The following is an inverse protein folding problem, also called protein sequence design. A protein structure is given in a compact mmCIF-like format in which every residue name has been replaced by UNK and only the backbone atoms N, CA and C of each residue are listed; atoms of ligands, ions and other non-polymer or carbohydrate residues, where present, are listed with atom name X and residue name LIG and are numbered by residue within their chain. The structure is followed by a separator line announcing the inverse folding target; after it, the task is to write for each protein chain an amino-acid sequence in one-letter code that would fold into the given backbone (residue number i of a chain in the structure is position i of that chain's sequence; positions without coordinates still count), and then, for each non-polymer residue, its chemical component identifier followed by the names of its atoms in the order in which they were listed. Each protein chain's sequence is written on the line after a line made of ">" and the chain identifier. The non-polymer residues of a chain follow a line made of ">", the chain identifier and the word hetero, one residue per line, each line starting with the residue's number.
data_IF_510704667630
#
_entry.id   IF_510704667630
#
_cell.length_a   1.000
_cell.length_b   1.000
_cell.length_c   1.000
_cell.angle_alpha   90.00
_cell.angle_beta   90.00
_cell.angle_gamma   90.00
#
_symmetry.space_group_name_H-M   'P 1'
#
loop_
_entity.id
_entity.type
_entity.pdbx_description
1 polymer ?
#
# COMPACT_ATOMS: atom_id res chain seq x y z
N UNK A 1 -45.35 60.50 7.39
CA UNK A 1 -46.14 59.86 6.49
C UNK A 1 -46.81 58.69 6.97
N UNK A 2 -48.37 58.58 6.46
CA UNK A 2 -48.95 57.47 6.90
C UNK A 2 -49.03 55.81 6.25
N UNK A 3 -49.35 54.81 6.88
CA UNK A 3 -49.87 53.75 7.01
C UNK A 3 -50.60 53.46 5.72
N UNK A 4 -50.30 52.42 4.89
CA UNK A 4 -50.56 52.45 3.95
C UNK A 4 -51.11 50.62 3.94
N UNK A 5 -52.69 50.44 3.52
CA UNK A 5 -52.78 49.10 2.94
C UNK A 5 -53.53 49.48 1.72
N UNK A 6 -53.55 49.17 1.10
CA UNK A 6 -54.18 48.95 -0.97
C UNK A 6 -54.71 47.66 -1.18
N UNK A 7 -53.91 46.53 -0.50
CA UNK A 7 -54.98 45.13 -1.21
C UNK A 7 -55.42 45.08 -0.93
N UNK A 8 -56.28 44.32 -1.16
CA UNK A 8 -57.65 43.35 -0.95
C UNK A 8 -57.45 42.52 0.52
N UNK A 9 -58.16 43.23 1.85
CA UNK A 9 -57.90 42.36 2.91
C UNK A 9 -56.57 42.51 3.46
N UNK A 10 -55.74 43.64 3.36
CA UNK A 10 -54.66 44.03 3.82
C UNK A 10 -54.78 44.92 4.86
N UNK A 11 -53.31 44.63 5.59
CA UNK A 11 -53.08 45.23 7.25
C UNK A 11 -52.07 46.19 7.08
N UNK A 12 -51.49 47.45 7.40
CA UNK A 12 -50.39 47.87 7.64
C UNK A 12 -50.38 48.81 8.74
N UNK A 13 -49.68 48.63 9.25
CA UNK A 13 -49.40 49.26 10.63
C UNK A 13 -47.86 49.65 10.99
N UNK A 14 -48.05 51.19 11.21
CA UNK A 14 -46.68 51.71 11.31
C UNK A 14 -46.37 52.79 10.44
N UNK A 15 -45.44 54.23 11.25
CA UNK A 15 -45.36 55.39 9.90
C UNK A 15 -44.45 54.53 8.34
N UNK A 16 -45.28 55.07 7.45
CA UNK A 16 -45.10 54.74 5.81
C UNK A 16 -44.93 53.03 5.77
N UNK A 17 -45.52 52.47 6.79
CA UNK A 17 -45.82 51.09 6.19
C UNK A 17 -46.65 50.91 4.84
N UNK A 18 -46.45 50.13 4.51
CA UNK A 18 -46.89 50.15 2.65
C UNK A 18 -47.65 48.12 2.78
N UNK A 19 -48.48 47.82 2.83
CA UNK A 19 -49.31 46.60 2.24
C UNK A 19 -50.23 46.65 1.00
N UNK A 20 -49.43 46.51 -0.11
CA UNK A 20 -50.29 46.46 -1.53
C UNK A 20 -50.47 45.68 -2.08
N UNK A 21 -49.93 44.32 -1.76
CA UNK A 21 -50.76 42.76 -2.09
C UNK A 21 -52.28 42.45 -1.40
N UNK A 22 -52.73 41.61 -2.26
CA UNK A 22 -54.11 40.84 -1.56
C UNK A 22 -53.71 39.87 -0.20
N UNK A 23 -54.24 40.00 0.44
CA UNK A 23 -54.12 39.85 2.26
C UNK A 23 -52.75 39.46 2.98
N UNK A 24 -52.37 41.08 2.18
CA UNK A 24 -51.03 41.07 2.77
C UNK A 24 -50.70 41.70 4.44
N UNK A 25 -49.86 41.63 4.88
CA UNK A 25 -49.10 42.30 6.25
C UNK A 25 -48.03 43.01 6.32
N UNK A 26 -48.18 44.32 6.57
CA UNK A 26 -46.85 45.60 6.32
C UNK A 26 -47.62 45.99 8.13
N UNK A 27 -46.18 45.38 9.37
CA UNK A 27 -46.19 45.43 10.60
C UNK A 27 -44.49 46.29 10.60
N UNK A 28 -44.40 47.59 10.97
CA UNK A 28 -43.72 48.24 11.22
C UNK A 28 -43.16 49.98 10.90
N UNK A 29 -42.02 50.66 10.71
CA UNK A 29 -42.02 51.61 10.62
C UNK A 29 -41.21 51.86 9.07
N UNK A 30 -41.79 52.15 8.05
CA UNK A 30 -41.20 51.35 6.41
C UNK A 30 -41.58 50.00 6.21
N UNK A 31 -42.09 49.29 6.71
CA UNK A 31 -42.31 47.57 6.60
C UNK A 31 -43.37 48.03 5.48
N UNK A 32 -42.73 47.02 3.84
CA UNK A 32 -43.21 47.46 2.86
C UNK A 32 -43.97 45.81 2.87
N UNK A 33 -45.10 45.29 2.23
CA UNK A 33 -45.40 44.05 2.44
C UNK A 33 -46.40 44.21 0.62
N UNK A 34 -45.69 43.87 -0.88
CA UNK A 34 -46.21 43.90 -1.61
C UNK A 34 -46.80 42.98 -2.80
N UNK A 35 -46.53 41.43 -2.25
CA UNK A 35 -46.97 39.88 -2.63
C UNK A 35 -48.01 39.88 -2.17
N UNK A 36 -48.48 38.75 -2.79
CA UNK A 36 -49.79 38.41 -2.59
C UNK A 36 -49.63 37.72 -1.36
N UNK A 37 -49.99 37.13 -0.39
CA UNK A 37 -49.90 36.65 0.95
C UNK A 37 -49.20 36.88 1.72
N UNK A 38 -48.35 37.88 1.52
CA UNK A 38 -47.31 38.65 1.76
C UNK A 38 -47.41 38.81 3.30
N UNK A 39 -46.32 38.67 4.48
CA UNK A 39 -46.22 39.24 5.51
C UNK A 39 -45.00 39.71 5.93
N UNK A 40 -44.83 41.07 6.04
CA UNK A 40 -43.70 41.67 6.66
C UNK A 40 -43.22 42.30 8.08
N UNK A 41 -42.88 41.87 8.43
CA UNK A 41 -42.86 42.57 10.33
C UNK A 41 -41.31 43.05 10.77
N UNK A 42 -41.51 44.17 10.88
CA UNK A 42 -40.00 44.82 11.06
C UNK A 42 -40.11 46.09 11.23
N UNK A 43 -39.04 46.94 11.45
CA UNK A 43 -38.56 48.57 10.66
C UNK A 43 -37.65 48.12 9.55
N UNK A 44 -38.58 48.69 8.59
CA UNK A 44 -38.02 48.68 6.75
C UNK A 44 -37.99 47.24 6.44
N UNK A 45 -38.72 45.80 6.91
CA UNK A 45 -39.24 45.34 6.49
C UNK A 45 -39.49 44.73 4.79
N UNK A 46 -39.07 44.16 4.39
CA UNK A 46 -39.40 44.00 2.91
C UNK A 46 -39.90 42.59 2.75
N UNK A 47 -41.57 42.01 2.36
CA UNK A 47 -41.78 41.08 1.46
C UNK A 47 -42.74 41.46 0.18
N UNK A 48 -41.92 41.13 -0.48
CA UNK A 48 -42.56 41.46 -2.08
C UNK A 48 -42.36 40.12 -2.83
N UNK A 49 -42.36 38.83 -2.54
CA UNK A 49 -42.33 37.51 -3.34
C UNK A 49 -44.00 37.26 -2.83
N UNK A 50 -44.65 36.79 -3.63
CA UNK A 50 -46.27 36.05 -3.45
C UNK A 50 -45.74 34.99 -1.97
N UNK A 51 -46.66 34.67 -1.29
CA UNK A 51 -46.41 33.76 -0.17
C UNK A 51 -45.52 34.44 0.36
N UNK A 52 -44.44 34.74 0.65
CA UNK A 52 -43.38 35.25 1.23
C UNK A 52 -43.52 35.83 2.97
N UNK A 53 -42.73 35.69 3.84
CA UNK A 53 -42.59 36.01 5.25
C UNK A 53 -41.35 36.25 5.64
N UNK A 54 -41.31 37.40 6.12
CA UNK A 54 -40.25 38.49 6.18
C UNK A 54 -40.85 38.74 8.27
N UNK A 55 -39.52 38.52 9.00
CA UNK A 55 -39.98 38.70 10.48
C UNK A 55 -38.19 39.19 10.69
N UNK A 56 -38.26 40.51 11.07
CA UNK A 56 -36.56 41.16 11.29
C UNK A 56 -36.51 42.16 10.86
N UNK A 57 -35.98 43.35 11.78
CA UNK A 57 -35.48 44.67 10.95
C UNK A 57 -34.90 44.97 9.60
N UNK A 58 -34.93 45.38 8.50
CA UNK A 58 -34.15 45.44 7.67
C UNK A 58 -34.08 44.13 6.65
N UNK A 59 -35.26 43.01 6.96
CA UNK A 59 -34.63 41.91 6.19
C UNK A 59 -35.67 41.74 5.19
N UNK A 60 -35.54 41.10 4.08
CA UNK A 60 -35.67 41.09 2.36
C UNK A 60 -36.22 39.90 2.00
N UNK A 61 -37.46 39.25 1.69
CA UNK A 61 -37.96 38.07 1.21
C UNK A 61 -38.57 38.91 -0.49
N UNK A 62 -38.00 38.21 -1.33
CA UNK A 62 -38.63 38.87 -2.60
C UNK A 62 -38.65 37.52 -3.83
N UNK A 63 -38.07 36.41 -3.36
CA UNK A 63 -38.59 35.26 -4.11
C UNK A 63 -40.13 34.77 -3.87
N UNK A 64 -40.47 33.95 -4.72
CA UNK A 64 -42.31 33.67 -4.19
C UNK A 64 -41.92 32.65 -3.18
N UNK A 65 -42.78 32.52 -2.05
CA UNK A 65 -42.85 31.48 -1.07
C UNK A 65 -41.56 31.49 0.02
N UNK A 66 -40.99 32.62 -0.40
CA UNK A 66 -39.45 32.81 0.34
C UNK A 66 -39.89 33.53 2.12
N UNK A 67 -38.73 32.93 2.76
CA UNK A 67 -38.49 33.18 4.47
C UNK A 67 -37.77 33.73 4.42
N UNK A 68 -37.51 35.11 5.20
CA UNK A 68 -36.23 36.00 5.77
C UNK A 68 -36.90 36.17 7.03
N UNK A 69 -35.89 35.51 8.06
CA UNK A 69 -36.31 35.58 9.37
C UNK A 69 -35.11 35.82 10.23
N UNK A 70 -34.90 37.58 10.64
CA UNK A 70 -33.64 37.69 11.50
C UNK A 70 -33.65 39.40 10.63
N UNK A 71 -32.81 40.09 11.53
CA UNK A 71 -32.42 41.44 11.35
C UNK A 71 -31.28 41.41 9.80
N UNK A 72 -31.62 42.23 8.85
CA UNK A 72 -30.99 41.58 7.85
C UNK A 72 -31.00 40.35 6.70
N UNK A 73 -31.93 39.43 6.96
CA UNK A 73 -32.21 38.20 6.60
C UNK A 73 -32.53 38.61 5.41
N UNK A 74 -32.21 37.47 4.67
CA UNK A 74 -32.10 38.43 2.39
C UNK A 74 -32.51 36.61 2.14
N UNK A 75 -33.60 36.62 1.40
CA UNK A 75 -34.11 35.69 0.90
C UNK A 75 -34.60 36.25 -0.63
N UNK A 76 -33.88 35.97 -1.58
CA UNK A 76 -34.29 36.24 -3.12
C UNK A 76 -34.59 35.75 -3.85
N UNK A 77 -34.37 34.16 -3.95
CA UNK A 77 -34.70 33.20 -4.94
C UNK A 77 -35.94 32.78 -4.48
N UNK A 78 -36.96 31.95 -5.37
CA UNK A 78 -38.43 30.85 -5.22
C UNK A 78 -37.37 29.88 -4.23
N UNK A 79 -38.84 29.88 -3.25
CA UNK A 79 -38.71 28.68 -2.12
C UNK A 79 -37.32 28.71 -1.19
N UNK A 80 -36.63 30.05 -0.82
CA UNK A 80 -35.98 30.36 -0.54
C UNK A 80 -35.66 30.70 1.31
N UNK A 81 -35.20 29.91 2.00
CA UNK A 81 -35.32 30.63 3.51
C UNK A 81 -33.72 31.27 3.85
N UNK A 82 -34.09 32.38 4.32
CA UNK A 82 -32.65 32.89 5.26
C UNK A 82 -33.31 33.23 6.61
N UNK A 83 -32.57 32.21 7.93
CA UNK A 83 -32.95 32.22 9.13
C UNK A 83 -32.15 32.82 10.10
N UNK A 84 -31.87 33.70 10.37
CA UNK A 84 -30.47 34.54 11.14
C UNK A 84 -30.17 35.99 11.06
N UNK A 85 -29.50 36.72 11.76
CA UNK A 85 -29.01 37.41 11.69
C UNK A 85 -27.81 37.89 10.20
N UNK A 86 -28.15 38.64 9.01
CA UNK A 86 -27.83 38.73 7.98
C UNK A 86 -27.65 37.36 7.38
N UNK A 87 -28.33 36.42 7.65
CA UNK A 87 -28.73 34.79 6.44
C UNK A 87 -29.08 35.38 4.89
N UNK A 88 -28.53 35.02 4.09
CA UNK A 88 -28.60 35.06 2.52
C UNK A 88 -29.13 33.55 2.28
N UNK A 89 -30.30 33.91 1.23
CA UNK A 89 -30.45 32.62 0.70
C UNK A 89 -30.79 33.22 -0.88
N UNK A 90 -29.79 32.75 -1.88
CA UNK A 90 -30.13 33.39 -3.28
C UNK A 90 -30.20 32.43 -4.27
N UNK A 91 -30.74 30.95 -3.92
CA UNK A 91 -30.32 30.04 -4.81
C UNK A 91 -31.90 29.53 -4.54
N UNK A 92 -32.61 29.05 -5.85
CA UNK A 92 -34.02 28.72 -5.98
C UNK A 92 -33.95 27.36 -5.01
N UNK A 93 -35.00 26.85 -4.07
CA UNK A 93 -35.11 25.98 -3.28
C UNK A 93 -33.94 25.95 -2.03
N UNK A 94 -33.34 27.11 -1.39
CA UNK A 94 -31.88 27.27 -0.92
C UNK A 94 -32.57 27.45 0.58
N UNK A 95 -31.85 26.98 1.40
CA UNK A 95 -31.43 27.04 3.07
C UNK A 95 -30.49 27.46 3.82
N UNK A 96 -30.71 28.74 4.35
CA UNK A 96 -29.53 29.62 5.00
C UNK A 96 -30.29 30.25 6.41
N UNK A 97 -29.56 28.80 7.47
CA UNK A 97 -29.86 28.93 8.71
C UNK A 97 -28.75 29.41 9.70
N UNK A 98 -29.03 30.76 10.21
CA UNK A 98 -27.13 31.03 10.94
C UNK A 98 -26.88 32.27 10.78
N UNK A 99 -25.97 32.90 11.69
CA UNK A 99 -25.65 34.45 12.04
C UNK A 99 -24.81 34.50 10.30
N UNK A 100 -25.32 35.53 9.30
CA UNK A 100 -24.37 35.24 8.52
C UNK A 100 -24.09 33.97 7.47
N UNK A 101 -25.45 32.72 7.65
CA UNK A 101 -25.15 31.78 6.60
C UNK A 101 -25.70 32.24 5.23
N UNK A 102 -24.74 31.60 4.33
CA UNK A 102 -25.06 32.10 2.84
C UNK A 102 -25.21 30.58 1.81
N UNK A 103 -26.79 30.63 1.25
CA UNK A 103 -26.92 29.67 0.46
C UNK A 103 -27.56 29.97 -0.81
N UNK A 104 -25.94 30.17 -1.33
CA UNK A 104 -26.65 30.74 -2.90
C UNK A 104 -26.78 29.82 -4.20
N UNK A 105 -26.40 28.32 -4.36
CA UNK A 105 -26.35 27.67 -4.77
C UNK A 105 -27.84 26.88 -4.73
N UNK A 106 -28.25 26.64 -6.19
CA UNK A 106 -29.82 26.17 -6.04
C UNK A 106 -29.58 25.01 -5.36
N UNK A 107 -30.57 24.54 -4.72
CA UNK A 107 -30.91 22.97 -3.99
C UNK A 107 -29.86 23.38 -2.26
N UNK A 108 -29.29 24.08 -2.47
CA UNK A 108 -28.15 24.06 -1.72
C UNK A 108 -28.52 24.48 0.06
N UNK A 109 -28.10 23.88 0.84
CA UNK A 109 -28.01 24.39 2.24
C UNK A 109 -27.12 24.57 3.22
N UNK A 110 -27.21 25.90 4.07
CA UNK A 110 -26.22 26.37 4.93
C UNK A 110 -26.44 26.16 6.10
N UNK A 111 -25.92 25.74 6.96
CA UNK A 111 -26.89 25.65 8.44
C UNK A 111 -25.05 25.61 9.25
N UNK A 112 -25.63 27.18 10.56
CA UNK A 112 -24.38 27.51 10.82
C UNK A 112 -23.99 29.08 10.53
N UNK A 113 -23.22 29.41 12.24
CA UNK A 113 -22.52 30.70 11.62
C UNK A 113 -21.16 31.04 10.61
N UNK A 114 -21.80 31.78 10.10
CA UNK A 114 -20.69 31.93 8.54
C UNK A 114 -20.74 30.35 7.72
N UNK A 115 -21.36 29.32 7.95
CA UNK A 115 -21.38 28.60 6.70
C UNK A 115 -22.15 28.92 5.30
N UNK A 116 -20.95 28.71 4.39
CA UNK A 116 -21.38 28.73 3.29
C UNK A 116 -21.42 27.65 2.16
N UNK A 117 -23.01 28.00 1.33
CA UNK A 117 -23.10 26.21 0.39
C UNK A 117 -23.33 27.19 -0.79
N UNK A 118 -22.20 27.35 -1.40
CA UNK A 118 -22.07 28.41 -3.14
C UNK A 118 -22.50 27.09 -3.84
N UNK A 119 -21.90 26.03 -3.81
CA UNK A 119 -22.38 25.17 -5.40
C UNK A 119 -23.51 24.81 -5.21
N UNK A 120 -24.66 24.22 -6.51
CA UNK A 120 -25.71 23.75 -6.60
C UNK A 120 -25.65 22.13 -5.99
N UNK A 121 -26.64 21.87 -5.27
CA UNK A 121 -26.91 21.10 -4.73
C UNK A 121 -26.16 20.93 -3.63
N UNK A 122 -24.90 21.67 -2.78
CA UNK A 122 -24.00 21.78 -1.93
C UNK A 122 -24.63 22.05 -0.24
N UNK A 123 -24.41 21.07 0.16
CA UNK A 123 -24.58 21.00 1.91
C UNK A 123 -23.00 21.79 2.53
N UNK A 124 -23.40 23.00 3.58
CA UNK A 124 -22.30 23.58 4.39
C UNK A 124 -23.11 23.68 5.67
N UNK A 125 -22.43 22.43 6.63
CA UNK A 125 -23.23 22.72 7.90
C UNK A 125 -21.98 22.54 8.93
N UNK A 126 -22.09 23.27 9.63
CA UNK A 126 -21.04 23.62 11.03
C UNK A 126 -20.36 25.16 10.58
N UNK A 127 -20.13 25.88 11.76
CA UNK A 127 -19.81 27.10 11.97
C UNK A 127 -18.58 27.24 10.84
N UNK A 128 -18.47 28.14 9.71
CA UNK A 128 -17.38 28.25 8.69
C UNK A 128 -17.00 26.86 8.13
N UNK A 129 -18.47 26.25 8.01
CA UNK A 129 -18.49 25.10 6.91
C UNK A 129 -18.33 25.74 5.65
N UNK A 130 -18.08 25.31 4.44
CA UNK A 130 -17.38 26.11 3.28
C UNK A 130 -17.98 24.71 2.04
N UNK A 131 -19.09 24.70 1.36
CA UNK A 131 -19.24 23.76 0.17
C UNK A 131 -19.53 24.75 -1.18
N UNK A 132 -18.42 24.67 -1.78
CA UNK A 132 -18.30 25.93 -2.99
C UNK A 132 -18.33 25.44 -4.76
N UNK A 133 -18.47 23.93 -4.60
CA UNK A 133 -18.62 23.17 -6.01
C UNK A 133 -20.29 22.86 -5.83
N UNK A 134 -20.19 22.11 -7.50
CA UNK A 134 -21.51 21.37 -7.29
C UNK A 134 -21.53 19.60 -6.49
N UNK A 135 -22.91 19.84 -5.64
CA UNK A 135 -22.95 18.79 -5.20
C UNK A 135 -21.51 18.25 -4.27
N UNK A 136 -20.91 19.18 -3.61
CA UNK A 136 -20.09 19.26 -2.32
C UNK A 136 -20.39 19.59 -0.77
N UNK A 137 -19.90 18.62 -0.01
CA UNK A 137 -20.70 18.68 1.47
C UNK A 137 -19.70 18.59 2.17
N UNK A 138 -19.45 19.79 3.00
CA UNK A 138 -18.82 20.24 3.89
C UNK A 138 -19.78 19.97 5.36
N UNK A 139 -19.60 19.44 6.26
CA UNK A 139 -19.87 18.46 7.61
C UNK A 139 -18.92 18.89 8.60
N UNK A 140 -18.92 20.03 9.56
CA UNK A 140 -18.41 20.48 10.66
C UNK A 140 -17.70 21.49 10.52
N UNK A 141 -17.85 22.03 11.89
CA UNK A 141 -16.86 23.75 12.26
C UNK A 141 -15.01 23.58 10.96
N UNK A 142 -15.22 24.83 10.33
CA UNK A 142 -14.41 25.14 9.45
C UNK A 142 -13.94 23.79 8.11
N UNK A 143 -14.51 22.73 8.01
CA UNK A 143 -14.71 21.74 6.95
C UNK A 143 -14.83 22.55 5.72
N UNK A 144 -14.34 21.99 4.31
CA UNK A 144 -14.06 22.94 3.53
C UNK A 144 -13.94 21.78 2.10
N UNK A 145 -15.24 21.75 1.38
CA UNK A 145 -15.39 20.79 0.41
C UNK A 145 -15.29 21.66 -1.05
N UNK A 146 -14.46 21.90 -1.69
CA UNK A 146 -13.88 22.94 -2.32
C UNK A 146 -13.94 22.27 -3.77
N UNK A 147 -14.53 21.22 -4.12
CA UNK A 147 -14.43 20.09 -5.01
C UNK A 147 -15.58 19.52 -5.83
N UNK A 148 -15.87 19.67 -6.77
CA UNK A 148 -17.16 18.71 -7.68
C UNK A 148 -16.83 17.61 -6.81
N UNK A 149 -18.60 17.50 -6.65
CA UNK A 149 -18.31 16.24 -5.58
C UNK A 149 -17.82 15.59 -4.95
N UNK A 150 -17.35 16.82 -3.93
CA UNK A 150 -16.24 16.23 -2.82
C UNK A 150 -16.63 16.02 -1.43
N UNK A 151 -16.40 15.66 -0.80
CA UNK A 151 -17.10 15.73 0.49
C UNK A 151 -15.83 15.87 1.92
N UNK A 152 -16.17 16.91 2.78
CA UNK A 152 -15.45 16.72 3.98
C UNK A 152 -16.31 16.71 5.42
N UNK A 153 -15.94 15.53 5.30
CA UNK A 153 -16.60 15.34 7.20
C UNK A 153 -15.42 15.53 8.18
N UNK A 154 -15.81 16.60 9.21
CA UNK A 154 -14.99 16.46 10.52
C UNK A 154 -14.24 17.90 10.95
N UNK A 155 -14.11 18.30 12.45
CA UNK A 155 -13.70 19.85 12.47
C UNK A 155 -12.02 20.02 11.60
N UNK A 156 -12.63 21.09 10.55
CA UNK A 156 -11.45 20.91 9.65
C UNK A 156 -10.52 20.18 8.18
N UNK A 157 -11.65 19.51 8.25
CA UNK A 157 -11.56 18.40 7.47
C UNK A 157 -11.33 19.07 6.19
N UNK A 158 -10.60 18.73 5.06
CA UNK A 158 -10.37 19.54 3.84
C UNK A 158 -10.38 18.58 2.48
N UNK A 159 -11.57 18.50 1.36
CA UNK A 159 -11.57 17.57 0.28
C UNK A 159 -11.59 18.87 -0.58
N UNK A 160 -10.58 18.63 -1.58
CA UNK A 160 -10.15 20.08 -2.54
C UNK A 160 -9.78 18.78 -4.09
N UNK A 161 -10.18 17.58 -4.08
CA UNK A 161 -10.01 16.91 -5.06
C UNK A 161 -11.14 16.62 -5.73
N UNK A 162 -11.54 16.24 -7.08
CA UNK A 162 -12.73 16.11 -7.63
C UNK A 162 -13.14 14.84 -6.99
N UNK A 163 -14.31 14.64 -7.02
CA UNK A 163 -15.30 13.40 -6.82
C UNK A 163 -14.61 12.91 -5.00
N UNK A 164 -13.50 13.40 -4.24
CA UNK A 164 -12.61 12.97 -3.09
C UNK A 164 -13.59 13.11 -1.98
N UNK A 165 -13.02 12.22 -0.86
CA UNK A 165 -13.84 12.19 0.20
C UNK A 165 -13.08 12.30 1.49
N UNK A 166 -13.05 13.28 2.69
CA UNK A 166 -12.11 13.58 3.87
C UNK A 166 -13.19 13.72 5.11
N UNK A 167 -12.74 12.28 5.77
CA UNK A 167 -13.37 11.98 7.03
C UNK A 167 -12.53 11.95 8.36
N UNK A 168 -12.50 13.01 9.53
CA UNK A 168 -12.11 13.09 9.97
C UNK A 168 -11.51 14.59 10.60
N UNK A 169 -10.67 14.62 11.72
CA UNK A 169 -10.29 16.09 12.41
C UNK A 169 -9.24 16.00 11.62
N UNK A 170 -9.16 17.34 10.76
CA UNK A 170 -8.13 18.17 10.14
C UNK A 170 -7.52 17.07 9.19
N UNK A 171 -8.58 15.97 8.59
CA UNK A 171 -8.05 15.19 7.09
C UNK A 171 -7.95 16.00 5.88
N UNK A 172 -7.13 15.55 5.10
CA UNK A 172 -6.86 16.39 3.99
C UNK A 172 -7.46 14.96 2.62
N UNK A 173 -8.47 15.34 1.54
CA UNK A 173 -8.32 14.35 0.53
C UNK A 173 -8.28 15.21 -0.64
N UNK A 174 -6.99 15.90 -1.35
CA UNK A 174 -6.51 16.33 -2.10
C UNK A 174 -6.16 16.46 -3.45
N UNK A 175 -5.79 14.83 -3.71
CA UNK A 175 -5.79 14.04 -4.88
C UNK A 175 -7.32 13.99 -6.10
N UNK A 176 -7.66 13.88 -6.60
CA UNK A 176 -8.46 13.34 -7.25
C UNK A 176 -9.15 11.98 -7.45
N UNK A 177 -10.31 11.85 -7.12
CA UNK A 177 -10.69 10.66 -6.70
C UNK A 177 -10.08 10.04 -5.27
N UNK A 178 -9.83 10.30 -4.25
CA UNK A 178 -8.60 10.46 -3.38
C UNK A 178 -9.55 10.13 -1.76
N UNK A 179 -9.50 9.36 -1.17
CA UNK A 179 -10.08 8.69 0.40
C UNK A 179 -9.24 9.09 1.30
N UNK A 180 -9.30 10.31 2.39
CA UNK A 180 -8.38 9.85 3.86
C UNK A 180 -10.05 9.53 4.56
N UNK A 181 -9.66 8.80 5.57
CA UNK A 181 -10.67 8.42 6.76
C UNK A 181 -9.68 8.62 8.09
N UNK A 182 -9.69 9.14 8.99
CA UNK A 182 -8.82 9.24 10.27
C UNK A 182 -8.48 10.87 10.63
N UNK A 183 -8.19 11.03 11.77
CA UNK A 183 -7.52 12.31 12.07
C UNK A 183 -6.15 12.50 11.58
N UNK A 184 -5.86 13.58 11.00
CA UNK A 184 -5.34 14.08 10.27
C UNK A 184 -4.51 13.14 9.06
N UNK A 185 -5.40 12.01 8.89
CA UNK A 185 -5.34 11.58 7.16
C UNK A 185 -4.90 12.38 5.90
N UNK A 186 -4.25 11.86 5.47
CA UNK A 186 -3.59 12.83 4.29
C UNK A 186 -3.70 11.86 2.68
N UNK A 187 -4.34 11.95 1.80
CA UNK A 187 -4.82 11.28 0.75
C UNK A 187 -4.51 12.40 -0.63
N UNK A 188 -3.47 12.98 -0.77
CA UNK A 188 -3.11 13.99 -1.49
C UNK A 188 -2.40 13.21 -2.98
N UNK A 189 -1.97 11.86 -3.52
CA UNK A 189 -2.06 11.07 -4.42
C UNK A 189 -3.57 11.15 -5.68
N UNK A 190 -3.68 11.19 -6.78
CA UNK A 190 -4.54 10.77 -7.44
C UNK A 190 -5.32 9.17 -7.08
N UNK A 191 -6.35 9.11 -7.19
CA UNK A 191 -6.90 7.87 -6.60
C UNK A 191 -6.47 7.14 -5.56
N UNK A 192 -5.78 7.86 -4.61
CA UNK A 192 -5.01 7.43 -3.25
C UNK A 192 -6.26 7.57 -2.12
N UNK A 193 -5.98 5.72 -1.27
CA UNK A 193 -6.52 6.00 0.26
C UNK A 193 -5.50 6.24 1.08
N UNK A 194 -6.08 7.21 1.91
CA UNK A 194 -5.13 7.11 3.71
C UNK A 194 -6.50 6.35 4.59
N UNK A 195 -5.98 5.52 4.78
CA UNK A 195 -6.91 5.29 6.24
C UNK A 195 -5.96 5.15 7.08
N UNK A 196 -6.70 6.04 8.49
CA UNK A 196 -6.04 5.81 9.88
C UNK A 196 -4.93 7.10 10.18
N UNK A 197 -5.46 7.50 11.45
CA UNK A 197 -4.45 8.55 12.21
C UNK A 197 -3.69 8.50 11.55
N UNK A 198 -3.12 10.12 10.67
CA UNK A 198 -1.93 10.30 10.27
C UNK A 198 -1.31 9.55 9.27
N UNK A 199 -2.01 8.79 8.79
CA UNK A 199 -1.88 8.05 7.47
C UNK A 199 -1.95 8.92 6.03
N UNK A 200 -0.72 8.21 5.34
CA UNK A 200 -0.11 9.67 3.84
C UNK A 200 -0.27 8.56 3.50
N UNK A 201 -0.99 8.81 1.94
CA UNK A 201 -1.34 8.54 0.74
C UNK A 201 -0.84 9.84 -0.55
N UNK A 202 0.66 9.67 -0.59
CA UNK A 202 0.64 10.62 -2.05
C UNK A 202 1.15 10.67 -3.18
N UNK A 203 1.28 8.79 -3.28
CA UNK A 203 1.78 9.05 -4.75
C UNK A 203 0.40 8.27 -5.46
N UNK A 204 0.22 8.26 -6.59
CA UNK A 204 -0.86 8.10 -7.63
C UNK A 204 -1.28 6.80 -7.37
N UNK A 205 -2.49 6.49 -6.93
CA UNK A 205 -2.55 4.94 -6.94
C UNK A 205 -2.51 4.25 -5.73
N UNK A 206 -1.85 5.36 -4.42
CA UNK A 206 -1.37 4.59 -3.77
C UNK A 206 -2.05 4.65 -2.61
N UNK A 207 -1.89 3.32 -1.56
CA UNK A 207 -2.63 3.15 -0.35
C UNK A 207 -2.10 2.91 0.86
N UNK A 208 -2.71 3.89 1.78
CA UNK A 208 -1.63 3.75 3.03
C UNK A 208 -2.75 3.09 4.44
N UNK A 209 -2.97 2.20 4.72
CA UNK A 209 -3.76 1.90 6.03
C UNK A 209 -3.28 1.15 7.10
N UNK A 210 -3.36 2.39 8.20
CA UNK A 210 -2.73 2.01 9.62
C UNK A 210 -2.31 3.76 10.22
N UNK A 211 -2.26 3.20 11.60
CA UNK A 211 -2.04 4.73 12.16
C UNK A 211 -0.50 5.16 11.33
N UNK A 212 -0.21 6.07 11.20
CA UNK A 212 1.37 6.71 10.44
C UNK A 212 1.61 5.63 9.18
N UNK A 213 0.88 5.25 9.01
CA UNK A 213 1.29 4.31 7.78
C UNK A 213 1.72 5.56 6.56
N UNK A 214 2.82 5.01 6.07
CA UNK A 214 3.11 5.98 4.68
C UNK A 214 3.15 5.44 3.03
N UNK A 215 1.87 5.82 2.47
CA UNK A 215 2.37 5.07 0.66
C UNK A 215 2.96 6.52 -0.01
N UNK A 216 4.38 6.66 -0.36
CA UNK A 216 4.60 7.95 -1.35
C UNK A 216 5.19 7.94 -2.37
N UNK A 217 5.08 6.84 -3.16
CA UNK A 217 5.72 6.42 -4.42
C UNK A 217 4.13 5.61 -5.53
N UNK A 218 3.63 5.85 -6.74
CA UNK A 218 2.87 5.10 -7.41
C UNK A 218 2.55 4.32 -7.27
N UNK A 219 1.60 3.64 -7.51
CA UNK A 219 1.00 2.39 -6.69
C UNK A 219 1.48 1.61 -5.59
N UNK A 220 2.14 2.39 -4.60
CA UNK A 220 2.76 1.98 -3.41
C UNK A 220 1.29 1.40 -2.25
N UNK A 221 1.94 0.42 -2.37
CA UNK A 221 1.04 -0.12 -1.17
C UNK A 221 1.21 -0.28 0.43
N UNK A 222 0.83 0.73 1.55
CA UNK A 222 1.97 0.30 3.07
C UNK A 222 0.57 -0.06 4.08
N UNK A 223 0.46 -1.31 4.55
CA UNK A 223 -0.36 -1.65 5.46
C UNK A 223 0.00 -2.03 6.65
N UNK A 224 -0.42 -1.11 7.57
CA UNK A 224 0.19 -1.02 9.54
C UNK A 224 0.39 -0.34 10.01
N UNK A 225 0.43 0.37 10.99
CA UNK A 225 1.06 0.94 11.70
C UNK A 225 2.42 1.24 11.74
N UNK A 226 2.50 2.28 11.11
CA UNK A 226 3.79 3.22 10.06
C UNK A 226 4.79 1.97 9.14
N UNK A 227 3.83 1.59 8.73
CA UNK A 227 4.31 0.85 7.14
C UNK A 227 4.77 1.87 6.23
N UNK A 228 5.84 1.37 5.44
CA UNK A 228 6.36 2.53 4.85
C UNK A 228 6.41 1.95 3.65
N UNK A 229 5.79 2.64 2.40
CA UNK A 229 6.02 1.93 0.88
C UNK A 229 6.54 3.17 0.03
N UNK A 230 7.95 3.42 -0.02
CA UNK A 230 8.28 4.89 -0.59
C UNK A 230 8.78 4.20 -1.66
N UNK A 231 8.99 2.81 -2.37
CA UNK A 231 9.02 2.89 -3.72
C UNK A 231 8.29 2.41 -4.90
N UNK A 232 7.97 3.42 -5.99
CA UNK A 232 7.88 2.79 -7.29
C UNK A 232 6.83 1.31 -7.26
N UNK A 233 5.54 1.28 -7.08
CA UNK A 233 4.92 -0.32 -6.97
C UNK A 233 5.77 -1.19 -6.18
N UNK A 234 5.58 -0.41 -4.84
CA UNK A 234 6.36 -1.32 -3.66
C UNK A 234 4.98 -1.72 -2.60
N UNK A 235 4.67 -2.95 -1.68
CA UNK A 235 4.45 -3.33 -0.80
C UNK A 235 4.79 -3.22 0.44
N UNK A 236 4.74 -2.59 1.09
CA UNK A 236 4.92 -2.98 3.09
C UNK A 236 4.04 -3.45 3.72
N UNK A 237 3.61 -4.56 3.85
CA UNK A 237 2.33 -5.07 4.77
C UNK A 237 3.00 -5.61 6.42
N UNK A 238 2.95 -4.39 7.50
CA UNK A 238 3.20 -5.38 8.93
C UNK A 238 3.42 -4.02 9.69
N UNK A 239 3.49 -4.05 11.00
CA UNK A 239 4.04 -3.17 11.78
C UNK A 239 5.70 -2.45 11.40
N UNK A 240 5.64 -1.06 11.06
CA UNK A 240 6.87 -0.86 10.46
C UNK A 240 7.69 -1.27 9.71
N UNK A 241 6.78 -2.06 8.53
CA UNK A 241 7.35 -2.79 7.26
C UNK A 241 7.60 -1.59 6.26
N UNK A 242 9.40 -2.19 5.86
CA UNK A 242 9.32 -0.74 4.93
C UNK A 242 9.71 -1.46 3.47
N UNK A 243 9.18 -0.44 2.69
CA UNK A 243 9.40 -1.30 1.18
C UNK A 243 9.68 0.02 -0.02
N UNK A 244 11.32 0.02 0.71
CA UNK A 244 11.57 1.51 -0.05
C UNK A 244 12.07 1.01 -1.85
N UNK A 245 12.25 -0.05 -2.15
CA UNK A 245 13.22 -0.06 -3.66
C UNK A 245 11.86 -0.27 -4.42
N UNK A 246 11.98 -0.19 -5.75
CA UNK A 246 11.33 -0.06 -6.70
C UNK A 246 10.69 -1.39 -7.09
N UNK A 247 8.91 -1.88 -7.02
CA UNK A 247 9.06 -3.46 -6.93
C UNK A 247 8.92 -3.86 -6.03
N UNK A 248 9.80 -3.36 -4.96
CA UNK A 248 9.76 -4.39 -3.66
C UNK A 248 8.89 -4.81 -2.91
N UNK A 249 9.38 -5.52 -2.12
CA UNK A 249 7.75 -6.70 -1.17
C UNK A 249 9.03 -6.43 -0.03
N UNK A 250 7.79 -6.15 1.09
CA UNK A 250 8.47 -6.10 2.70
C UNK A 250 6.87 -6.80 3.52
N UNK A 251 6.73 -7.64 3.74
CA UNK A 251 5.65 -8.34 4.64
C UNK A 251 6.51 -8.98 5.91
N UNK A 252 5.91 -8.26 7.03
CA UNK A 252 6.24 -8.84 8.17
C UNK A 252 6.70 -7.53 9.12
N UNK A 253 6.43 -7.57 10.77
CA UNK A 253 7.01 -6.63 11.15
C UNK A 253 8.24 -6.19 11.26
N UNK A 254 8.67 -4.85 10.93
CA UNK A 254 9.89 -4.77 10.89
C UNK A 254 10.70 -5.39 9.34
N UNK A 255 10.07 -5.59 8.85
CA UNK A 255 10.69 -6.15 7.42
C UNK A 255 11.38 -5.39 6.42
N UNK A 256 12.46 -5.52 5.91
CA UNK A 256 12.46 -4.07 5.06
C UNK A 256 13.67 -4.65 3.84
N UNK A 257 12.61 -4.22 2.66
CA UNK A 257 12.83 -4.29 1.15
C UNK A 257 13.09 -3.49 0.56
N UNK A 258 14.51 -2.52 0.35
CA UNK A 258 15.28 -1.72 0.41
C UNK A 258 15.71 -1.97 -1.31
N UNK A 259 16.22 -3.08 -1.25
CA UNK A 259 16.61 -3.20 -2.90
C UNK A 259 15.69 -3.05 -3.89
N UNK A 260 15.84 -3.00 -4.75
CA UNK A 260 15.28 -2.92 -6.64
C UNK A 260 14.71 -4.18 -6.94
N UNK A 261 12.85 -4.35 -6.82
CA UNK A 261 12.58 -6.03 -7.16
C UNK A 261 13.25 -6.56 -6.14
N UNK A 262 13.31 -6.08 -4.61
CA UNK A 262 13.72 -7.29 -3.31
C UNK A 262 12.28 -7.74 -2.43
N UNK A 263 12.48 -9.04 -1.98
CA UNK A 263 11.31 -9.75 -1.64
C UNK A 263 12.20 -9.81 -0.17
N UNK A 264 11.41 -9.45 0.82
CA UNK A 264 11.45 -9.89 2.09
C UNK A 264 10.34 -10.36 3.00
N UNK A 265 10.12 -11.85 3.20
CA UNK A 265 9.05 -12.29 3.74
C UNK A 265 9.22 -12.76 5.45
N UNK A 266 9.13 -12.48 6.69
CA UNK A 266 9.46 -12.48 7.66
C UNK A 266 9.93 -11.30 8.68
N UNK A 267 9.21 -11.14 10.14
CA UNK A 267 9.50 -9.97 11.38
C UNK A 267 10.92 -9.93 10.73
N UNK A 268 11.00 -8.78 11.09
CA UNK A 268 13.02 -8.03 10.99
C UNK A 268 13.53 -8.63 9.94
N UNK A 269 13.48 -9.59 8.33
CA UNK A 269 13.75 -9.78 7.67
C UNK A 269 14.45 -9.04 6.91
N UNK A 270 15.71 -8.40 6.07
CA UNK A 270 15.96 -7.42 5.24
C UNK A 270 16.24 -7.97 4.17
N UNK A 271 15.99 -7.11 2.93
CA UNK A 271 16.35 -7.74 1.43
C UNK A 271 17.05 -6.34 1.18
N UNK A 272 18.14 -6.44 1.38
CA UNK A 272 18.86 -4.87 0.72
C UNK A 272 19.59 -4.84 -0.67
N UNK A 273 19.86 -5.80 -0.87
CA UNK A 273 20.73 -6.27 -2.64
C UNK A 273 19.38 -6.21 -3.60
N UNK A 274 19.63 -5.43 -4.86
CA UNK A 274 18.92 -5.43 -6.27
C UNK A 274 18.63 -6.94 -6.15
N UNK A 275 16.77 -7.46 -6.43
CA UNK A 275 16.87 -8.21 -6.58
C UNK A 275 17.02 -9.63 -5.76
N UNK A 276 16.96 -9.25 -4.79
CA UNK A 276 17.16 -10.12 -3.54
C UNK A 276 16.36 -10.34 -3.08
N UNK A 277 16.34 -12.04 -2.18
CA UNK A 277 14.88 -12.84 -1.31
C UNK A 277 15.48 -12.52 -0.27
N UNK A 278 14.68 -12.20 0.94
CA UNK A 278 15.45 -12.71 2.63
C UNK A 278 13.82 -13.81 3.11
N UNK A 279 13.66 -14.48 3.16
CA UNK A 279 12.37 -15.66 3.09
C UNK A 279 12.76 -16.38 5.00
N UNK A 280 11.96 -15.84 5.75
CA UNK A 280 12.15 -16.25 7.26
C UNK A 280 12.43 -15.18 8.34
N UNK A 281 11.92 -15.13 9.17
CA UNK A 281 12.15 -14.46 10.75
C UNK A 281 13.93 -14.16 10.66
N UNK A 282 13.71 -12.84 10.18
CA UNK A 282 15.82 -12.27 10.53
C UNK A 282 16.91 -12.87 9.54
N UNK A 283 16.31 -13.32 8.75
CA UNK A 283 16.65 -13.59 7.19
C UNK A 283 17.20 -12.22 6.81
N UNK A 284 18.79 -12.47 5.81
CA UNK A 284 19.35 -10.97 5.64
C UNK A 284 19.68 -11.29 4.27
N UNK A 285 19.71 -11.11 3.52
CA UNK A 285 20.03 -10.70 1.43
C UNK A 285 20.29 -9.48 1.14
N UNK A 286 21.83 -9.42 1.18
CA UNK A 286 22.46 -8.29 0.89
C UNK A 286 23.21 -8.25 -0.52
N UNK A 287 23.60 -9.71 -1.13
CA UNK A 287 24.36 -9.66 -2.29
C UNK A 287 23.26 -9.58 -3.11
N UNK A 288 23.67 -8.89 -4.48
CA UNK A 288 22.43 -8.97 -5.59
C UNK A 288 21.94 -10.29 -6.15
N UNK A 289 20.96 -10.48 -6.50
CA UNK A 289 20.18 -11.38 -6.99
C UNK A 289 20.47 -12.73 -6.37
N UNK A 290 20.58 -12.76 -4.95
CA UNK A 290 20.55 -13.89 -3.88
C UNK A 290 19.43 -13.87 -2.88
N UNK A 291 19.55 -15.10 -2.28
CA UNK A 291 18.10 -15.82 -1.62
C UNK A 291 18.30 -16.23 -0.44
N UNK A 292 18.69 -15.65 0.81
CA UNK A 292 18.62 -16.22 2.00
C UNK A 292 16.71 -16.84 2.76
N UNK A 293 16.90 -18.34 2.46
CA UNK A 293 16.26 -18.95 2.65
C UNK A 293 16.15 -19.82 4.31
N UNK A 294 15.23 -19.14 4.84
CA UNK A 294 14.90 -19.58 6.51
C UNK A 294 15.41 -18.63 7.28
N UNK A 295 14.82 -18.82 9.13
CA UNK A 295 15.03 -17.77 9.74
C UNK A 295 16.58 -17.53 9.87
N UNK A 296 16.91 -16.44 10.03
CA UNK A 296 17.98 -15.99 10.36
C UNK A 296 19.37 -16.42 9.34
N UNK A 297 19.12 -16.67 7.95
CA UNK A 297 19.63 -16.94 6.67
C UNK A 297 20.58 -16.03 6.66
N UNK A 298 21.89 -16.04 5.96
CA UNK A 298 22.25 -14.84 5.79
C UNK A 298 23.01 -14.74 4.12
N UNK A 299 23.13 -14.22 3.29
CA UNK A 299 22.83 -14.09 2.15
C UNK A 299 23.96 -13.23 1.49
N UNK A 300 24.89 -12.87 1.76
CA UNK A 300 26.06 -11.87 1.16
C UNK A 300 27.19 -11.80 0.00
N UNK A 301 26.45 -12.47 -0.50
CA UNK A 301 27.19 -12.84 -2.26
C UNK A 301 26.01 -12.71 -3.29
N UNK A 302 26.68 -12.53 -4.21
CA UNK A 302 26.08 -12.02 -5.58
C UNK A 302 25.72 -13.61 -6.04
N UNK A 303 24.41 -13.96 -6.47
CA UNK A 303 23.62 -15.19 -7.43
C UNK A 303 24.07 -16.13 -6.48
N UNK A 304 23.65 -16.01 -5.58
CA UNK A 304 23.48 -17.48 -4.19
C UNK A 304 22.56 -17.59 -3.51
N UNK A 305 22.28 -18.74 -3.07
CA UNK A 305 20.93 -19.40 -2.16
C UNK A 305 21.62 -19.17 -0.94
N UNK A 306 21.70 -18.89 0.07
CA UNK A 306 22.39 -19.44 1.57
C UNK A 306 20.95 -20.07 2.24
N UNK A 307 20.91 -21.29 3.05
CA UNK A 307 20.37 -21.86 3.67
C UNK A 307 20.66 -21.58 5.18
N UNK A 308 21.63 -21.06 5.28
CA UNK A 308 21.86 -20.87 6.85
C UNK A 308 23.19 -19.45 7.31
N UNK A 309 23.80 -20.12 7.93
CA UNK A 309 25.16 -19.09 7.96
C UNK A 309 26.16 -19.98 8.38
N UNK A 310 27.58 -19.60 8.45
CA UNK A 310 28.60 -20.02 9.26
C UNK A 310 28.08 -20.65 11.10
N UNK A 311 28.61 -22.18 10.89
CA UNK A 311 28.18 -22.89 11.95
C UNK A 311 26.61 -22.90 12.04
N UNK A 312 25.57 -22.49 11.53
CA UNK A 312 24.29 -22.75 11.36
C UNK A 312 23.73 -23.17 10.00
N UNK A 313 24.88 -24.17 9.53
CA UNK A 313 24.15 -24.86 8.17
C UNK A 313 22.96 -26.12 8.37
N UNK A 314 22.29 -25.92 7.58
CA UNK A 314 20.78 -26.52 7.35
C UNK A 314 21.38 -27.56 5.81
N UNK A 315 20.97 -29.11 6.48
CA UNK A 315 20.71 -29.77 5.69
C UNK A 315 19.21 -29.85 4.65
N UNK A 316 19.85 -29.99 2.96
CA UNK A 316 19.00 -30.25 2.20
C UNK A 316 18.74 -31.68 2.14
N UNK A 317 17.13 -32.21 2.07
CA UNK A 317 16.80 -33.23 2.36
C UNK A 317 15.69 -33.48 0.90
N UNK A 318 15.45 -34.82 0.42
CA UNK A 318 14.51 -35.04 -0.54
C UNK A 318 14.97 -34.94 -2.04
N UNK A 319 16.43 -34.90 -2.19
CA UNK A 319 17.37 -34.58 -3.15
C UNK A 319 17.23 -35.56 -4.20
N UNK A 320 16.40 -35.80 -5.52
CA UNK A 320 16.49 -36.80 -6.48
C UNK A 320 18.24 -36.25 -7.08
N UNK A 321 18.14 -37.76 -7.74
CA UNK A 321 19.61 -37.76 -8.08
C UNK A 321 19.72 -36.35 -9.26
N UNK A 322 21.10 -35.71 -9.40
CA UNK A 322 21.36 -34.99 -10.71
C UNK A 322 21.41 -35.74 -11.81
N UNK A 323 21.20 -35.10 -13.08
CA UNK A 323 21.29 -35.93 -14.26
C UNK A 323 22.43 -34.85 -15.32
N UNK A 324 21.96 -33.52 -15.10
CA UNK A 324 22.58 -32.53 -15.82
C UNK A 324 24.06 -31.82 -15.06
N UNK A 325 24.80 -31.08 -15.97
CA UNK A 325 25.98 -31.08 -15.20
C UNK A 325 25.78 -30.25 -14.36
N UNK A 326 25.08 -29.25 -13.77
CA UNK A 326 24.67 -28.36 -13.16
C UNK A 326 23.34 -28.50 -12.00
N UNK A 327 23.04 -30.08 -12.02
CA UNK A 327 22.22 -30.22 -10.91
C UNK A 327 22.97 -30.32 -9.77
N UNK A 328 22.34 -30.79 -8.70
CA UNK A 328 22.76 -30.79 -6.87
C UNK A 328 23.00 -32.29 -7.12
N UNK A 329 24.50 -32.73 -6.75
CA UNK A 329 24.77 -34.40 -6.25
C UNK A 329 24.01 -34.48 -4.63
N UNK A 330 23.26 -35.57 -4.40
CA UNK A 330 23.21 -36.25 -3.35
C UNK A 330 23.87 -37.20 -2.54
N UNK A 331 24.20 -37.94 -1.89
CA UNK A 331 25.15 -38.77 -0.61
C UNK A 331 24.95 -39.95 -1.44
N UNK A 332 23.75 -40.35 -2.01
CA UNK A 332 23.88 -41.72 -2.83
C UNK A 332 24.76 -41.49 -4.10
N UNK A 333 24.68 -40.43 -4.91
CA UNK A 333 25.63 -40.58 -6.20
C UNK A 333 27.02 -40.29 -5.67
N UNK A 334 27.30 -39.61 -4.59
CA UNK A 334 28.71 -39.83 -4.08
C UNK A 334 29.42 -40.51 -3.46
N UNK A 335 28.48 -41.41 -2.39
CA UNK A 335 28.74 -42.72 -2.49
C UNK A 335 28.80 -43.91 -3.48
N UNK A 336 28.30 -43.67 -4.85
CA UNK A 336 28.79 -44.61 -5.58
C UNK A 336 30.01 -44.63 -6.53
N UNK A 337 30.31 -42.65 -6.18
CA UNK A 337 31.64 -42.46 -6.74
C UNK A 337 32.99 -42.96 -5.99
N UNK A 338 32.81 -42.94 -4.30
CA UNK A 338 33.93 -43.25 -3.43
C UNK A 338 33.52 -44.90 -3.85
N UNK A 339 32.60 -45.66 -3.94
CA UNK A 339 32.73 -46.88 -3.82
C UNK A 339 33.64 -47.26 -5.04
N UNK A 340 33.65 -46.56 -6.53
CA UNK A 340 34.46 -47.43 -7.78
C UNK A 340 35.77 -46.83 -7.37
N UNK A 341 36.08 -45.16 -7.00
CA UNK A 341 37.45 -44.70 -6.43
C UNK A 341 37.74 -45.98 -5.70
N UNK A 342 37.47 -45.87 -4.24
CA UNK A 342 37.90 -47.09 -3.26
C UNK A 342 38.17 -48.90 -3.50
N UNK A 343 37.23 -48.83 -4.10
CA UNK A 343 37.42 -50.38 -4.68
C UNK A 343 38.85 -50.68 -5.90
N UNK A 344 39.04 -49.59 -6.84
CA UNK A 344 40.05 -49.43 -7.66
C UNK A 344 41.46 -49.17 -6.97
N UNK A 345 41.52 -48.38 -5.82
CA UNK A 345 42.62 -48.06 -4.84
C UNK A 345 43.02 -50.18 -4.23
N UNK A 346 42.16 -50.21 -3.85
CA UNK A 346 42.47 -51.95 -3.35
C UNK A 346 42.60 -52.83 -4.15
N UNK A 347 41.91 -52.59 -5.59
CA UNK A 347 42.50 -53.72 -6.89
C UNK A 347 44.07 -53.10 -6.85
N UNK A 348 44.49 -52.04 -7.45
CA UNK A 348 45.69 -51.26 -7.05
C UNK A 348 46.70 -52.13 -5.88
N UNK A 349 46.24 -52.00 -5.05
CA UNK A 349 47.52 -52.61 -3.93
C UNK A 349 46.99 -54.52 -3.85
N UNK A 350 46.12 -54.87 -4.37
CA UNK A 350 45.99 -56.35 -4.38
C UNK A 350 46.99 -56.72 -5.62
N UNK A 351 46.90 -55.87 -6.90
CA UNK A 351 47.75 -56.41 -7.58
C UNK A 351 49.56 -55.58 -7.74
N UNK A 352 49.58 -54.76 -6.41
CA UNK A 352 51.22 -54.60 -6.16
C UNK A 352 51.92 -56.45 -5.07
N UNK A 353 50.65 -57.07 -4.36
CA UNK A 353 50.85 -57.98 -3.83
C UNK A 353 51.24 -59.22 -4.22
N UNK A 354 50.98 -59.21 -5.68
CA UNK A 354 50.96 -60.43 -6.59
C UNK A 354 52.82 -60.56 -6.40
N UNK A 355 52.89 -62.04 -6.11
CA UNK A 355 54.00 -62.63 -6.02
C UNK A 355 55.15 -62.58 -7.93
N UNK A 356 56.20 -61.98 -7.79
CA UNK A 356 56.74 -61.90 -8.90
C UNK A 356 57.72 -63.25 -9.43
N UNK A 357 58.01 -63.83 -10.47
CA UNK A 357 59.33 -65.15 -10.61
C UNK A 357 60.37 -65.12 -10.78
N UNK A 358 60.38 -66.36 -9.44
CA UNK A 358 62.21 -66.77 -8.85
C UNK A 358 63.30 -66.58 -9.63
N UNK A 359 64.29 -66.66 -9.14
CA UNK A 359 65.25 -67.25 -10.21
C UNK A 359 65.13 -68.61 -10.74
N UNK A 360 65.81 -68.63 -11.72
CA UNK A 360 65.78 -70.05 -12.57
C UNK A 360 63.98 -70.40 -12.48
N UNK A 361 63.27 -69.81 -12.57
CA UNK A 361 62.15 -70.07 -13.48
C UNK A 361 61.56 -68.97 -14.67
N UNK A 362 60.67 -69.44 -15.57
CA UNK A 362 60.44 -68.89 -16.89
C UNK A 362 58.73 -67.56 -16.33
N UNK A 363 58.02 -68.36 -16.35
CA UNK A 363 56.75 -67.55 -15.43
C UNK A 363 56.38 -68.35 -14.01
N UNK A 364 55.62 -67.01 -13.67
CA UNK A 364 55.30 -67.20 -12.33
C UNK A 364 53.42 -66.58 -12.31
N UNK A 365 52.70 -67.61 -12.05
CA UNK A 365 51.25 -66.60 -12.55
C UNK A 365 50.50 -67.05 -10.25
N UNK A 366 50.44 -65.48 -10.24
CA UNK A 366 49.65 -64.94 -8.37
C UNK A 366 48.49 -65.00 -8.54
N UNK A 367 47.92 -64.72 -7.43
CA UNK A 367 47.03 -63.40 -6.45
C UNK A 367 47.11 -63.15 -5.35
N UNK A 368 46.66 -61.73 -6.17
CA UNK A 368 46.90 -60.75 -4.77
C UNK A 368 45.62 -60.44 -3.94
N UNK A 369 45.84 -59.98 -2.95
CA UNK A 369 44.40 -59.45 -2.28
C UNK A 369 44.95 -57.66 -1.74
N UNK A 370 43.81 -56.76 -1.93
CA UNK A 370 44.21 -55.76 -1.26
C UNK A 370 42.15 -55.22 -0.32
N UNK A 371 42.94 -54.42 0.09
CA UNK A 371 41.55 -53.93 0.89
C UNK A 371 42.25 -52.12 1.05
N UNK A 372 41.47 -51.36 1.00
CA UNK A 372 41.29 -49.79 1.67
C UNK A 372 39.99 -49.73 1.91
N UNK A 373 40.55 -48.49 3.24
CA UNK A 373 38.82 -47.95 4.01
C UNK A 373 37.85 -48.93 3.88
N UNK A 374 37.62 -50.20 3.95
CA UNK A 374 36.58 -51.46 3.88
C UNK A 374 36.18 -51.69 2.42
N UNK A 375 37.34 -51.24 1.53
CA UNK A 375 36.88 -51.91 0.31
C UNK A 375 37.82 -53.29 -0.03
N UNK A 376 37.23 -54.32 -0.77
CA UNK A 376 38.41 -55.49 -0.54
C UNK A 376 37.94 -55.67 -2.13
N UNK A 377 39.23 -56.35 -2.61
CA UNK A 377 39.41 -56.36 -4.14
C UNK A 377 40.70 -57.69 -4.05
N UNK A 378 40.75 -58.53 -4.85
CA UNK A 378 41.31 -59.59 -5.72
C UNK A 378 42.29 -59.20 -6.73
N UNK A 379 43.39 -59.59 -7.04
CA UNK A 379 43.99 -59.73 -8.29
C UNK A 379 44.72 -60.90 -8.96
N UNK A 380 44.67 -61.02 -10.36
CA UNK A 380 45.68 -62.22 -10.82
C UNK A 380 46.75 -61.56 -11.63
N UNK A 381 47.75 -61.84 -11.86
CA UNK A 381 48.73 -61.67 -12.93
C UNK A 381 49.78 -63.18 -12.93
N UNK A 382 50.23 -62.36 -14.05
CA UNK A 382 51.63 -63.34 -14.71
C UNK A 382 53.09 -62.66 -14.64
N UNK A 383 53.62 -63.17 -14.60
CA UNK A 383 55.31 -62.51 -14.33
C UNK A 383 56.26 -63.46 -15.23
N UNK A 384 57.07 -62.91 -16.26
CA UNK A 384 57.87 -63.44 -17.13
C UNK A 384 59.38 -63.03 -16.85
N UNK A 385 59.86 -64.42 -16.71
CA UNK A 385 61.56 -63.73 -17.27
C UNK A 385 61.92 -64.33 -17.99
N UNK A 386 62.70 -62.77 -18.88
CA UNK A 386 63.62 -63.43 -20.31
C UNK A 386 64.87 -63.05 -20.51
N UNK A 387 65.36 -64.91 -20.08
CA UNK A 387 66.86 -64.06 -19.48
C UNK A 387 67.21 -63.83 -18.12
N UNK A 388 68.71 -63.64 -17.80
CA UNK A 388 69.19 -63.45 -16.89
C UNK A 388 68.47 -61.84 -16.41
N UNK A 389 68.76 -61.03 -17.37
CA UNK A 389 68.37 -59.39 -16.66
C UNK A 389 67.05 -58.90 -16.99
N UNK A 390 66.23 -59.91 -18.33
CA UNK A 390 65.12 -58.93 -18.11
C UNK A 390 64.06 -59.92 -17.60
N UNK A 391 63.09 -58.73 -17.10
CA UNK A 391 61.56 -59.17 -16.33
C UNK A 391 60.37 -58.32 -16.70
N UNK A 392 59.21 -59.22 -16.77
CA UNK A 392 57.92 -58.29 -17.57
C UNK A 392 56.78 -59.07 -16.65
N UNK A 393 56.29 -58.18 -16.37
CA UNK A 393 54.61 -58.45 -15.13
C UNK A 393 53.33 -57.89 -16.13
N UNK A 394 52.22 -58.49 -15.64
CA UNK A 394 50.94 -58.08 -16.52
C UNK A 394 49.86 -58.47 -15.24
N UNK A 395 49.02 -57.54 -14.89
CA UNK A 395 48.01 -58.10 -13.86
C UNK A 395 46.41 -57.40 -14.42
N UNK A 396 45.92 -57.82 -13.42
CA UNK A 396 43.87 -57.37 -13.55
C UNK A 396 43.72 -58.08 -12.24
N UNK A 397 43.24 -56.11 -11.87
CA UNK A 397 42.35 -56.33 -10.07
C UNK A 397 41.04 -56.02 -10.24
N UNK A 398 40.32 -56.76 -9.72
CA UNK A 398 39.07 -56.91 -9.61
C UNK A 398 38.34 -56.75 -8.44
N UNK A 399 37.61 -55.73 -8.34
CA UNK A 399 36.62 -55.69 -7.20
C UNK A 399 34.65 -55.51 -7.35
N UNK A 400 34.11 -55.31 -6.04
CA UNK A 400 32.69 -54.70 -6.33
C UNK A 400 32.54 -54.04 -7.27
N UNK A 401 32.87 -53.09 -7.68
CA UNK A 401 32.91 -51.64 -8.15
C UNK A 401 33.98 -51.51 -9.48
N UNK A 402 34.61 -52.31 -9.78
CA UNK A 402 35.69 -51.72 -11.08
C UNK A 402 36.43 -52.70 -11.31
N UNK A 403 37.08 -53.22 -12.31
CA UNK A 403 38.44 -53.69 -12.75
C UNK A 403 39.59 -52.68 -13.12
N UNK A 404 40.61 -52.81 -12.97
CA UNK A 404 41.44 -52.43 -13.12
C UNK A 404 42.86 -53.31 -14.03
N UNK A 405 43.79 -53.10 -14.34
CA UNK A 405 44.78 -53.82 -15.46
C UNK A 405 46.10 -52.84 -15.02
N UNK A 406 47.35 -53.53 -15.38
CA UNK A 406 48.58 -53.10 -15.56
C UNK A 406 49.41 -53.74 -15.93
N UNK A 407 50.43 -53.43 -16.41
CA UNK A 407 51.94 -54.18 -16.87
C UNK A 407 53.19 -53.65 -16.90
N UNK A 408 54.18 -54.11 -16.86
CA UNK A 408 55.70 -53.42 -16.83
C UNK A 408 56.69 -54.27 -16.73
N UNK A 409 58.01 -53.87 -17.08
CA UNK A 409 58.53 -55.02 -17.25
C UNK A 409 60.44 -53.93 -16.57
N UNK A 410 61.41 -54.33 -16.03
CA UNK A 410 62.34 -54.15 -15.81
C UNK A 410 64.01 -54.78 -16.73
N UNK A 411 64.96 -53.93 -16.39
CA UNK A 411 66.28 -54.51 -16.69
C UNK A 411 67.06 -54.47 -15.67
N UNK A 412 68.19 -55.46 -15.44
CA UNK A 412 68.94 -55.21 -14.65
C UNK A 412 70.76 -55.75 -14.91
N UNK A 413 71.27 -55.01 -14.75
CA UNK A 413 72.97 -55.32 -15.09
C UNK A 413 73.71 -55.40 -13.69
#
# INVERSE_FOLDING_TARGET
>A
MQASATGADSTALGASASATGDASMALGRGATASGVNSSAVGAQASATGADSTVLGASASATGDASMALGKGATATADQSMAAGTGATASGVNSAAAGVQASATGADSTALGTQSAAAGNGSVALGMGASATETDSMALGRSASATAERSMAAGNGASASGANSTSVGVQAAATGDRSTSFGAGASATGDASLAAGAGATASGSSSTAVGVGALASAEGSLATGVAAAATGNASVATGLQAQAGGARSVAVGAGAVASGDGSVTLGSGASATGAQSAALGSGAIATGTNSVALGTGSVADRDNTVSIGTPGNERKVTNLSDGVLPFDAVNLRQLNAVARRAYSGVAAATALTMIPDVDPGKTIAVGMGFGSYLGYQAGAFGASVRLGENLKMKVGAGFSSAATTWGAGASYSW
#
